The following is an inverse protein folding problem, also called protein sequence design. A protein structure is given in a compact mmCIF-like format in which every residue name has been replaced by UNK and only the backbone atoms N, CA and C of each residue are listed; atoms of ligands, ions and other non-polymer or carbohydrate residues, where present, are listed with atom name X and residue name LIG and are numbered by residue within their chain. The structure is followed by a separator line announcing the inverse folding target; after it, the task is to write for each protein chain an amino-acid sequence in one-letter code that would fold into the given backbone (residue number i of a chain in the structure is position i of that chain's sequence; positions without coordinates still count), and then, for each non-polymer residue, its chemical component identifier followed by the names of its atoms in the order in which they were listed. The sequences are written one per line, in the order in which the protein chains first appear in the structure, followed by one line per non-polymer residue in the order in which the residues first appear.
data_IF_364326184056
#
_entry.id   IF_364326184056
#
_cell.length_a   1.000
_cell.length_b   1.000
_cell.length_c   1.000
_cell.angle_alpha   90.00
_cell.angle_beta   90.00
_cell.angle_gamma   90.00
#
_symmetry.space_group_name_H-M   'P 1'
#
loop_
_entity.id
_entity.type
_entity.pdbx_description
1 polymer ?
#
# COMPACT_ATOMS: atom_id res chain seq x y z
N UNK A 1 -8.64 -26.06 32.97
CA UNK A 1 -7.85 -25.79 33.15
C UNK A 1 -6.16 -26.32 31.72
N UNK A 2 -6.34 -25.84 30.94
CA UNK A 2 -5.25 -26.32 30.06
C UNK A 2 -4.46 -25.66 29.67
N UNK A 3 -2.79 -26.36 30.25
CA UNK A 3 -1.64 -26.05 30.55
C UNK A 3 -1.41 -25.87 29.04
N UNK A 4 -1.18 -24.91 28.88
CA UNK A 4 0.03 -24.06 27.30
C UNK A 4 1.00 -25.08 27.11
N UNK A 5 0.99 -26.11 26.64
CA UNK A 5 2.44 -26.93 26.23
C UNK A 5 2.76 -26.17 24.86
N UNK A 6 2.88 -24.96 24.87
CA UNK A 6 3.88 -24.46 23.84
C UNK A 6 4.75 -24.54 24.49
N UNK A 7 6.30 -25.40 23.74
CA UNK A 7 7.43 -25.30 23.93
C UNK A 7 7.45 -24.41 24.15
N UNK A 8 8.03 -23.61 25.55
CA UNK A 8 8.86 -21.88 25.38
C UNK A 8 10.08 -22.48 25.37
N UNK A 9 10.01 -21.50 23.82
CA UNK A 9 11.32 -21.02 23.02
C UNK A 9 11.81 -20.46 23.64
N UNK A 10 12.81 -20.29 24.31
CA UNK A 10 13.59 -19.02 24.86
C UNK A 10 14.08 -18.33 23.83
N UNK A 11 13.42 -17.08 23.06
CA UNK A 11 14.55 -16.29 22.39
C UNK A 11 16.14 -16.31 22.94
N UNK A 12 16.51 -16.29 23.88
CA UNK A 12 18.05 -16.39 24.32
C UNK A 12 18.62 -17.13 24.27
N UNK A 13 18.19 -18.65 24.63
CA UNK A 13 18.80 -19.41 24.41
C UNK A 13 18.74 -20.10 22.93
N UNK A 14 17.64 -19.62 21.72
CA UNK A 14 18.21 -19.32 20.51
C UNK A 14 18.99 -18.59 19.61
N UNK A 15 19.44 -17.50 20.72
CA UNK A 15 20.57 -16.90 20.11
C UNK A 15 22.22 -17.07 20.36
N UNK A 16 21.80 -17.40 21.59
CA UNK A 16 23.06 -18.24 22.57
C UNK A 16 23.71 -19.62 21.49
N UNK A 17 22.69 -20.20 21.00
CA UNK A 17 23.17 -21.52 20.19
C UNK A 17 23.92 -20.63 19.03
N UNK A 18 22.94 -20.12 18.10
CA UNK A 18 23.49 -19.18 16.64
C UNK A 18 24.89 -18.52 16.66
N UNK A 19 25.19 -17.68 17.91
CA UNK A 19 26.27 -17.08 17.89
C UNK A 19 27.32 -17.78 17.26
N UNK A 20 28.11 -18.85 18.37
CA UNK A 20 29.57 -19.45 17.28
C UNK A 20 28.94 -19.59 15.89
N UNK A 21 27.69 -19.86 14.97
CA UNK A 21 27.27 -20.26 13.82
C UNK A 21 27.73 -18.87 13.53
N UNK A 22 27.47 -17.53 13.83
CA UNK A 22 27.34 -16.15 13.26
C UNK A 22 28.59 -15.38 13.05
N UNK A 23 29.65 -16.19 14.61
CA UNK A 23 30.91 -15.51 14.40
C UNK A 23 31.86 -16.04 13.42
N UNK A 24 31.57 -17.21 13.02
CA UNK A 24 32.46 -18.18 12.41
C UNK A 24 32.26 -18.16 10.68
N UNK A 25 30.81 -17.00 10.48
CA UNK A 25 30.30 -16.56 9.31
C UNK A 25 30.76 -15.59 9.08
N UNK A 26 30.99 -14.66 9.97
CA UNK A 26 31.51 -12.90 9.72
C UNK A 26 32.63 -13.10 9.43
N UNK A 27 33.75 -14.01 10.45
CA UNK A 27 34.96 -13.91 9.82
C UNK A 27 35.81 -14.31 8.72
N UNK A 28 34.28 -15.08 8.06
CA UNK A 28 35.07 -15.74 6.40
C UNK A 28 34.49 -14.32 5.67
N UNK A 29 33.54 -13.53 5.99
CA UNK A 29 33.45 -11.95 5.50
C UNK A 29 31.90 -11.90 5.59
N UNK A 30 31.20 -10.52 5.02
CA UNK A 30 29.75 -10.15 5.22
C UNK A 30 28.92 -11.67 4.73
N UNK A 31 27.50 -11.84 6.01
CA UNK A 31 26.75 -12.56 5.61
C UNK A 31 25.86 -11.68 5.00
N UNK A 32 25.45 -12.60 3.43
CA UNK A 32 24.14 -12.12 2.47
C UNK A 32 23.28 -12.60 2.88
N UNK A 33 22.13 -11.74 2.09
CA UNK A 33 20.64 -11.72 2.79
C UNK A 33 20.37 -13.79 2.16
N UNK A 34 19.60 -14.04 3.14
CA UNK A 34 18.49 -15.83 2.71
C UNK A 34 17.88 -15.65 1.44
N UNK A 35 18.29 -16.39 0.65
CA UNK A 35 17.91 -16.03 -0.73
C UNK A 35 17.98 -15.21 -1.68
N UNK A 36 18.90 -14.32 -1.81
CA UNK A 36 19.36 -13.58 -2.54
C UNK A 36 20.42 -14.03 -3.43
N UNK A 37 21.04 -12.98 -4.78
CA UNK A 37 21.61 -13.49 -5.42
C UNK A 37 22.97 -13.81 -5.69
N UNK A 38 23.46 -13.08 -4.15
CA UNK A 38 24.65 -13.40 -3.82
C UNK A 38 24.56 -14.52 -2.93
N UNK A 39 23.38 -14.66 -2.22
CA UNK A 39 23.68 -15.88 -1.82
C UNK A 39 23.46 -17.49 -2.35
N UNK A 40 22.85 -17.39 -3.51
CA UNK A 40 22.49 -18.39 -4.31
C UNK A 40 24.26 -18.64 -5.02
N UNK A 41 24.69 -17.39 -5.06
CA UNK A 41 26.49 -17.75 -5.65
C UNK A 41 27.12 -18.36 -4.97
N UNK A 42 27.13 -18.49 -3.54
CA UNK A 42 28.12 -19.15 -2.55
C UNK A 42 27.82 -20.48 -2.87
N UNK A 43 29.31 -21.17 -2.66
CA UNK A 43 28.99 -22.62 -2.43
C UNK A 43 28.51 -23.57 -1.35
N UNK A 44 27.86 -24.28 -1.44
CA UNK A 44 27.03 -25.25 -0.50
C UNK A 44 27.95 -25.40 0.80
N UNK A 45 29.39 -25.88 0.38
CA UNK A 45 30.29 -25.51 1.70
C UNK A 45 30.53 -23.97 2.38
N UNK A 46 29.65 -23.38 2.18
CA UNK A 46 30.35 -21.90 2.26
C UNK A 46 29.84 -21.25 3.99
N UNK A 47 30.07 -21.83 5.01
CA UNK A 47 29.50 -21.29 6.52
C UNK A 47 28.73 -20.08 6.26
N UNK A 48 29.05 -18.81 5.32
CA UNK A 48 27.91 -17.89 5.61
C UNK A 48 26.28 -18.38 4.95
N UNK A 49 26.15 -19.47 3.76
CA UNK A 49 24.94 -19.70 3.49
C UNK A 49 24.15 -20.51 4.37
N UNK A 50 24.54 -21.31 5.68
CA UNK A 50 23.93 -21.71 6.46
C UNK A 50 23.99 -20.10 7.54
N UNK A 51 24.69 -19.29 7.69
CA UNK A 51 24.58 -18.59 8.87
C UNK A 51 23.67 -17.43 8.10
N UNK A 52 23.01 -17.11 7.05
CA UNK A 52 22.33 -16.28 6.15
C UNK A 52 20.77 -16.92 6.92
N UNK A 53 20.55 -18.17 6.68
CA UNK A 53 19.38 -18.52 7.06
C UNK A 53 18.89 -19.05 8.80
N UNK A 54 19.71 -18.89 9.13
CA UNK A 54 19.87 -18.74 10.89
C UNK A 54 19.40 -17.41 11.16
N UNK A 55 20.51 -16.17 10.46
CA UNK A 55 20.22 -14.85 10.46
C UNK A 55 18.98 -14.59 10.07
N UNK A 56 18.13 -14.80 9.19
CA UNK A 56 16.66 -14.43 9.04
C UNK A 56 15.44 -15.50 9.88
N UNK A 57 16.11 -16.39 10.12
CA UNK A 57 15.40 -17.18 11.63
C UNK A 57 14.89 -16.24 12.82
N UNK A 58 16.37 -16.23 12.98
CA UNK A 58 16.46 -15.19 14.24
C UNK A 58 15.71 -13.74 14.23
N UNK A 59 15.86 -13.09 12.92
CA UNK A 59 14.75 -12.00 12.64
C UNK A 59 13.44 -12.15 12.94
N UNK A 60 13.03 -12.97 12.19
CA UNK A 60 11.88 -13.43 12.10
C UNK A 60 11.29 -13.81 13.75
N UNK A 61 11.94 -14.36 14.32
CA UNK A 61 12.03 -14.93 15.59
C UNK A 61 11.48 -13.42 16.62
N UNK A 62 12.56 -12.44 16.55
CA UNK A 62 12.42 -11.27 17.08
C UNK A 62 11.02 -10.22 17.21
N UNK A 63 10.67 -10.54 15.51
CA UNK A 63 9.60 -9.78 14.98
C UNK A 63 8.31 -10.02 15.63
N UNK A 64 8.31 -11.77 16.10
CA UNK A 64 7.21 -12.15 16.25
C UNK A 64 7.20 -12.64 18.44
N UNK A 65 8.52 -11.48 18.74
CA UNK A 65 7.72 -11.25 20.51
C UNK A 65 6.56 -10.65 20.88
N UNK A 66 6.03 -10.69 21.62
CA UNK A 66 4.78 -9.90 22.14
C UNK A 66 4.81 -8.55 22.32
N UNK A 67 6.54 -7.96 22.57
CA UNK A 67 6.67 -6.52 22.24
C UNK A 67 6.76 -6.01 21.27
N UNK A 68 7.23 -7.27 20.45
CA UNK A 68 7.49 -6.44 18.73
C UNK A 68 5.61 -6.25 18.17
N UNK A 69 5.34 -7.58 18.48
CA UNK A 69 3.91 -7.63 18.40
C UNK A 69 2.75 -6.27 18.42
N UNK A 70 2.97 -6.20 19.72
CA UNK A 70 2.43 -4.86 20.42
C UNK A 70 2.65 -3.63 19.56
N UNK A 71 3.66 -3.23 19.51
CA UNK A 71 4.41 -2.47 19.18
C UNK A 71 3.95 -1.96 17.58
N UNK A 72 3.84 -3.19 16.97
CA UNK A 72 3.59 -3.39 15.60
C UNK A 72 1.75 -2.58 15.24
N UNK A 73 1.54 -3.38 16.30
CA UNK A 73 -0.32 -3.33 16.40
C UNK A 73 -0.60 -1.70 16.87
N UNK A 74 0.51 -1.27 17.77
CA UNK A 74 0.29 -0.07 18.10
C UNK A 74 0.04 1.20 16.84
N UNK A 75 1.51 0.34 16.56
CA UNK A 75 1.44 1.07 15.26
C UNK A 75 0.65 1.62 13.56
N UNK A 76 0.17 0.28 13.72
CA UNK A 76 -1.09 0.31 12.57
C UNK A 76 -2.57 0.66 13.11
N UNK A 77 -2.81 0.71 14.65
CA UNK A 77 -3.42 1.75 15.34
C UNK A 77 -3.58 3.00 15.19
N UNK A 78 -2.51 3.52 15.55
CA UNK A 78 -1.98 4.94 15.30
C UNK A 78 -2.63 5.31 14.07
N UNK A 79 -2.04 4.79 12.92
CA UNK A 79 -2.13 5.24 11.81
C UNK A 79 -3.39 5.08 11.23
N UNK A 80 -4.43 4.09 11.35
CA UNK A 80 -5.66 3.51 11.27
C UNK A 80 -6.56 5.08 11.87
N UNK A 81 -6.27 5.39 13.43
CA UNK A 81 -6.67 6.14 13.77
C UNK A 81 -6.47 7.85 13.11
N UNK A 82 -5.37 7.90 12.38
CA UNK A 82 -5.08 9.17 11.92
C UNK A 82 -6.16 9.31 10.62
N UNK A 83 -5.87 8.15 9.92
CA UNK A 83 -7.16 8.06 8.58
C UNK A 83 -8.37 8.23 9.16
N UNK A 84 -8.96 7.67 10.22
CA UNK A 84 -10.48 7.79 10.64
C UNK A 84 -10.64 9.05 10.90
N UNK A 85 -9.33 9.88 11.38
CA UNK A 85 -9.51 11.72 11.63
C UNK A 85 -9.67 12.38 10.50
N UNK A 86 -8.67 11.83 9.67
CA UNK A 86 -8.35 12.85 8.34
C UNK A 86 -10.41 12.44 7.77
N UNK A 87 -10.73 11.04 7.34
CA UNK A 87 -12.33 10.88 7.12
C UNK A 87 -12.79 11.37 7.58
N UNK A 88 -13.04 12.02 8.76
CA UNK A 88 -13.98 12.61 9.43
C UNK A 88 -13.67 13.83 9.35
N UNK A 89 -12.49 14.61 9.39
CA UNK A 89 -12.76 15.89 8.91
C UNK A 89 -12.98 16.07 7.04
N UNK A 90 -12.53 15.45 6.75
CA UNK A 90 -13.09 15.30 5.12
C UNK A 90 -14.86 15.82 5.16
N UNK A 91 -15.58 14.78 5.47
CA UNK A 91 -17.02 14.25 5.90
C UNK A 91 -17.72 15.25 6.20
N UNK A 92 -16.87 16.21 7.39
CA UNK A 92 -17.38 16.98 8.49
C UNK A 92 -17.54 18.36 6.99
N UNK A 93 -16.25 18.84 6.60
CA UNK A 93 -16.35 19.69 5.60
C UNK A 93 -17.07 19.51 4.27
N UNK A 94 -17.13 18.38 3.86
CA UNK A 94 -18.34 18.06 2.75
C UNK A 94 -19.65 18.36 3.41
N UNK A 95 -20.05 17.81 4.31
CA UNK A 95 -21.55 18.10 5.22
C UNK A 95 -22.04 19.58 5.28
N UNK A 96 -20.53 20.16 5.97
CA UNK A 96 -20.74 21.87 6.26
C UNK A 96 -21.18 22.28 4.75
N UNK A 97 -20.65 21.64 3.77
CA UNK A 97 -20.73 22.67 2.39
C UNK A 97 -21.67 22.02 2.10
N UNK A 98 -22.63 21.40 2.28
CA UNK A 98 -23.72 20.83 1.70
C UNK A 98 -25.03 21.12 2.63
N UNK A 99 -24.60 21.82 4.06
CA UNK A 99 -25.77 22.34 4.89
C UNK A 99 -25.23 23.79 4.29
N UNK A 100 -24.22 24.41 3.75
CA UNK A 100 -24.35 25.72 3.26
C UNK A 100 -24.90 26.04 1.86
N UNK A 101 -25.36 24.54 1.14
CA UNK A 101 -25.91 24.65 -0.37
C UNK A 101 -27.07 24.95 0.02
N UNK A 102 -27.95 24.99 1.58
CA UNK A 102 -29.34 25.92 2.00
C UNK A 102 -29.29 27.47 1.81
N UNK A 103 -27.83 27.66 1.57
CA UNK A 103 -27.83 29.47 0.88
C UNK A 103 -26.28 29.24 -0.02
N UNK A 104 -27.11 28.51 -1.44
CA UNK A 104 -26.12 28.84 -2.55
C UNK A 104 -24.86 28.98 -2.91
N UNK A 105 -24.12 28.60 -2.03
CA UNK A 105 -22.45 28.69 -2.47
C UNK A 105 -22.03 27.17 -2.59
N UNK A 106 -22.38 26.72 -3.32
CA UNK A 106 -21.54 24.89 -4.35
C UNK A 106 -19.92 24.71 -3.76
N UNK A 107 -19.35 23.72 -3.85
CA UNK A 107 -18.25 23.49 -3.77
C UNK A 107 -17.19 24.73 -5.05
N UNK A 108 -16.23 25.24 -5.24
CA UNK A 108 -15.68 25.94 -5.75
C UNK A 108 -15.24 25.35 -7.13
N UNK A 109 -14.75 25.53 -8.14
CA UNK A 109 -14.20 25.08 -9.34
C UNK A 109 -13.24 23.96 -9.13
N UNK A 110 -12.39 25.25 -8.49
CA UNK A 110 -10.68 24.96 -8.31
C UNK A 110 -10.95 23.16 -7.17
N UNK A 111 -12.22 23.55 -6.15
CA UNK A 111 -12.10 22.52 -5.28
C UNK A 111 -12.33 21.26 -6.33
N UNK A 112 -13.25 20.94 -7.29
CA UNK A 112 -14.15 20.41 -8.45
C UNK A 112 -12.50 19.95 -9.15
N UNK A 113 -11.87 20.64 -9.36
CA UNK A 113 -10.59 20.42 -9.99
C UNK A 113 -9.82 19.47 -9.37
N UNK A 114 -9.71 19.69 -7.85
CA UNK A 114 -8.63 19.04 -7.19
C UNK A 114 -9.33 17.81 -7.17
N UNK A 115 -10.12 17.51 -6.96
CA UNK A 115 -10.70 16.13 -6.45
C UNK A 115 -10.59 15.50 -8.18
N UNK A 116 -10.78 16.24 -9.00
CA UNK A 116 -11.03 15.05 -10.45
C UNK A 116 -9.49 14.76 -10.95
N UNK A 117 -8.70 15.52 -9.96
CA UNK A 117 -6.93 15.21 -10.79
C UNK A 117 -6.38 14.13 -10.07
N UNK A 118 -6.88 13.85 -9.12
CA UNK A 118 -6.39 12.55 -8.23
C UNK A 118 -6.85 11.12 -8.85
N UNK A 119 -5.70 10.90 -9.99
CA UNK A 119 -5.80 9.66 -10.74
C UNK A 119 -4.89 8.70 -9.80
N UNK A 120 -5.29 7.05 -9.92
CA UNK A 120 -4.41 5.82 -10.15
C UNK A 120 -4.92 4.74 -11.03
N UNK A 121 -3.73 4.33 -11.27
CA UNK A 121 -3.53 2.88 -12.26
C UNK A 121 -4.04 2.09 -11.01
N UNK A 122 -4.84 1.28 -10.95
CA UNK A 122 -5.59 0.52 -10.04
C UNK A 122 -5.86 -0.76 -10.51
N UNK A 123 -5.82 -1.84 -10.14
CA UNK A 123 -6.52 -3.28 -10.86
C UNK A 123 -8.15 -3.56 -10.03
N UNK A 124 -8.42 -4.06 -11.02
CA UNK A 124 -9.71 -4.25 -11.00
C UNK A 124 -10.37 -5.33 -9.81
N UNK A 125 -11.20 -4.67 -8.79
CA UNK A 125 -11.48 -5.36 -7.65
C UNK A 125 -12.16 -7.14 -8.08
N UNK A 126 -12.40 -7.41 -9.12
CA UNK A 126 -13.01 -8.68 -9.35
C UNK A 126 -11.83 -9.81 -9.08
N UNK A 127 -12.79 -10.74 -8.56
CA UNK A 127 -11.88 -11.89 -8.07
C UNK A 127 -11.53 -12.67 -9.53
N UNK A 128 -9.86 -12.27 -9.60
CA UNK A 128 -9.34 -13.17 -11.25
C UNK A 128 -9.28 -12.13 -11.92
N UNK A 129 -9.60 -10.83 -12.26
CA UNK A 129 -9.32 -9.96 -13.33
C UNK A 129 -8.09 -9.49 -12.78
N UNK A 130 -7.31 -9.09 -13.62
CA UNK A 130 -5.74 -8.49 -13.98
C UNK A 130 -5.68 -6.71 -14.41
N UNK A 131 -6.95 -6.83 -15.30
CA UNK A 131 -7.04 -5.57 -15.63
C UNK A 131 -6.76 -4.58 -14.64
N UNK A 132 -5.89 -3.43 -15.89
CA UNK A 132 -5.88 -2.24 -14.51
C UNK A 132 -7.17 -0.66 -15.20
N UNK A 133 -7.54 -0.39 -14.34
CA UNK A 133 -8.59 0.88 -14.42
C UNK A 133 -7.84 2.04 -13.76
N UNK A 134 -7.99 3.35 -15.13
CA UNK A 134 -7.75 4.47 -14.28
C UNK A 134 -9.01 5.30 -13.47
N UNK A 135 -8.46 5.06 -11.94
CA UNK A 135 -9.72 4.84 -10.97
C UNK A 135 -9.61 6.90 -10.51
N UNK A 136 -10.67 7.43 -10.41
CA UNK A 136 -10.40 9.10 -9.96
C UNK A 136 -11.27 8.63 -9.01
N UNK A 137 -9.95 9.12 -7.54
CA UNK A 137 -10.30 8.98 -6.44
C UNK A 137 -11.53 9.93 -6.19
N UNK A 138 -12.45 9.34 -5.15
CA UNK A 138 -13.56 9.69 -4.72
C UNK A 138 -13.13 10.85 -3.79
N UNK A 139 -12.35 11.10 -3.01
CA UNK A 139 -11.58 11.74 -1.83
C UNK A 139 -10.10 12.90 -2.65
N UNK A 140 -9.95 13.63 -2.57
CA UNK A 140 -9.21 14.73 -3.00
C UNK A 140 -7.42 14.75 -2.37
N UNK A 141 -7.31 13.28 -1.07
CA UNK A 141 -6.05 14.06 -1.01
C UNK A 141 -5.21 12.70 -1.35
N UNK A 142 -3.23 12.94 -1.04
CA UNK A 142 -2.86 11.85 -0.74
C UNK A 142 -2.49 9.90 -0.33
N UNK A 143 -3.91 10.54 0.52
CA UNK A 143 -4.15 9.21 1.36
C UNK A 143 -5.29 8.55 0.19
N UNK A 144 -6.54 8.97 -0.33
CA UNK A 144 -7.30 8.24 -1.31
C UNK A 144 -6.35 6.97 -1.75
N UNK A 145 -5.06 7.80 -2.24
CA UNK A 145 -3.74 6.88 -3.31
C UNK A 145 -3.43 5.95 -2.23
N UNK A 146 -2.88 5.85 -0.81
CA UNK A 146 -2.58 4.50 0.33
C UNK A 146 -3.71 3.53 0.41
N UNK A 147 -4.60 4.08 -0.11
CA UNK A 147 -5.57 2.93 0.18
C UNK A 147 -6.72 2.68 -0.60
N UNK A 148 -6.72 2.55 -1.91
CA UNK A 148 -7.85 2.39 -2.64
C UNK A 148 -8.54 1.37 -2.31
N UNK A 149 -9.81 1.38 -1.85
CA UNK A 149 -10.71 0.48 -1.42
C UNK A 149 -11.40 -0.33 -3.01
N UNK A 150 -10.54 -0.95 -3.39
CA UNK A 150 -10.69 -1.59 -4.40
C UNK A 150 -11.76 -2.30 -4.95
N UNK A 151 -12.49 -2.65 -3.65
CA UNK A 151 -13.84 -3.54 -4.13
C UNK A 151 -15.10 -2.92 -4.79
N UNK A 152 -14.84 -1.33 -5.14
CA UNK A 152 -15.61 -0.71 -5.98
C UNK A 152 -14.80 -0.43 -7.42
N UNK A 153 -13.83 -0.80 -7.24
CA UNK A 153 -13.19 -0.59 -8.83
C UNK A 153 -13.57 -1.60 -9.42
N UNK A 154 -14.09 -1.73 -11.04
CA UNK A 154 -14.24 -2.63 -11.92
C UNK A 154 -13.90 -2.00 -13.71
N UNK A 155 -13.40 -2.80 -14.06
CA UNK A 155 -12.82 -2.94 -15.38
C UNK A 155 -14.26 -2.71 -16.19
N UNK A 156 -14.46 -2.04 -17.49
CA UNK A 156 -15.55 -2.24 -18.86
C UNK A 156 -16.05 -3.48 -18.80
N UNK A 157 -15.45 -4.44 -18.51
CA UNK A 157 -15.89 -5.82 -18.66
C UNK A 157 -17.02 -6.47 -17.46
N UNK A 158 -16.73 -5.33 -16.10
CA UNK A 158 -17.28 -6.08 -14.86
C UNK A 158 -18.02 -4.95 -14.45
N UNK A 159 -17.89 -3.90 -15.24
CA UNK A 159 -19.53 -2.64 -14.59
C UNK A 159 -20.37 -3.75 -15.03
N UNK A 160 -21.32 -3.32 -13.91
CA UNK A 160 -22.84 -3.50 -14.33
C UNK A 160 -23.42 -2.81 -15.13
N UNK A 161 -24.17 -3.47 -16.19
CA UNK A 161 -25.15 -2.62 -16.80
C UNK A 161 -26.11 -1.38 -16.74
N UNK A 162 -25.82 -1.01 -15.70
CA UNK A 162 -27.12 0.17 -15.01
C UNK A 162 -26.18 1.09 -14.51
N UNK A 163 -25.10 1.13 -14.90
CA UNK A 163 -23.99 2.27 -14.56
C UNK A 163 -23.41 2.62 -16.01
N UNK A 164 -24.19 3.68 -16.88
CA UNK A 164 -23.67 4.86 -17.84
C UNK A 164 -22.20 4.38 -17.72
N UNK A 165 -21.16 4.02 -19.06
CA UNK A 165 -20.56 4.00 -19.42
C UNK A 165 -19.71 5.18 -19.29
N UNK A 166 -18.66 5.50 -18.66
CA UNK A 166 -18.45 6.90 -18.19
C UNK A 166 -18.19 7.42 -19.48
N UNK A 167 -19.01 8.60 -19.85
CA UNK A 167 -18.70 9.45 -20.88
C UNK A 167 -17.40 10.01 -20.71
N UNK A 168 -16.86 9.49 -22.13
CA UNK A 168 -15.85 9.51 -23.33
C UNK A 168 -16.29 11.42 -23.70
N UNK A 169 -15.83 12.06 -22.77
CA UNK A 169 -16.16 13.09 -23.38
C UNK A 169 -14.74 13.51 -24.31
N UNK A 170 -15.02 13.44 -25.30
CA UNK A 170 -14.44 13.52 -26.32
C UNK A 170 -14.15 14.75 -26.83
N UNK A 171 -13.14 15.50 -26.14
CA UNK A 171 -12.41 16.74 -26.64
C UNK A 171 -11.89 16.48 -28.38
N UNK A 172 -13.40 16.89 -28.57
CA UNK A 172 -12.65 17.27 -30.67
C UNK A 172 -12.65 19.19 -30.65
N UNK A 173 -12.40 19.67 -30.44
CA UNK A 173 -12.46 21.06 -30.68
C UNK A 173 -12.12 20.97 -32.06
N UNK A 174 -12.54 21.59 -33.36
CA UNK A 174 -11.89 21.99 -34.44
C UNK A 174 -10.92 22.68 -34.70
N UNK A 175 -9.82 22.22 -35.39
CA UNK A 175 -8.66 23.29 -35.55
C UNK A 175 -9.60 24.73 -35.94
N UNK A 176 -9.11 25.68 -35.65
CA UNK A 176 -9.16 26.99 -36.16
C UNK A 176 -8.08 27.56 -37.08
N UNK A 177 -7.54 27.06 -38.42
CA UNK A 177 -7.09 27.20 -39.46
C UNK A 177 -6.36 28.75 -39.30
N UNK A 178 -5.69 29.38 -38.36
CA UNK A 178 -5.51 30.77 -38.88
C UNK A 178 -4.54 30.26 -40.74
N UNK A 179 -5.19 31.53 -41.17
CA UNK A 179 -3.96 31.73 -42.64
C UNK A 179 -4.75 33.01 -42.41
N UNK A 180 -3.45 33.57 -42.83
CA UNK A 180 -3.34 35.40 -43.07
C UNK A 180 -2.72 34.95 -44.72
N UNK A 181 -3.47 36.45 -45.07
CA UNK A 181 -2.68 36.79 -46.58
C UNK A 181 -2.30 36.70 -47.63
N UNK A 182 -2.77 36.79 -48.35
CA UNK A 182 -2.00 37.62 -49.50
C UNK A 182 -2.97 37.72 -51.05
N UNK A 183 -3.53 38.81 -51.36
CA UNK A 183 -3.47 39.52 -52.33
C UNK A 183 -4.44 40.31 -52.87
#
# INVERSE_FOLDING_TARGET
MTTDRRPLCDPNAVRLWAAPLLTRANATGIIPPAGSRTWCALPDTDPRKAAAVVLAALTRLQENTPNAISARLAAQHDETERVCRERTRSASHDMSAAQAWGSAIGPTYRELARRRLLRSSIPCGHTGCRVLVEFVHPLPDELAARLPDLSSVRCPEHLHPAVPKPLALHGSTPAVTRLGVAA
#
